data_IF_629797302453
#
_entry.id   IF_629797302453
#
_cell.length_a   1.000
_cell.length_b   1.000
_cell.length_c   1.000
_cell.angle_alpha   90.00
_cell.angle_beta   90.00
_cell.angle_gamma   90.00
#
_symmetry.space_group_name_H-M   'P 1'
#
loop_
_entity.id
_entity.type
_entity.pdbx_description
1 polymer ?
#
# COMPACT_ATOMS: atom_id res chain seq x y z
N UNK A 1 24.50 44.00 30.52
CA UNK A 1 22.72 43.06 29.88
C UNK A 1 23.00 42.08 29.66
N UNK A 2 22.50 41.23 29.96
CA UNK A 2 22.19 39.73 29.67
C UNK A 2 21.81 39.51 28.14
N UNK A 3 22.26 38.47 27.42
CA UNK A 3 22.34 37.91 26.16
C UNK A 3 21.06 36.76 26.11
N UNK A 4 20.37 37.33 25.28
CA UNK A 4 19.03 36.27 25.02
C UNK A 4 19.47 35.11 24.08
N UNK A 5 19.94 34.38 24.78
CA UNK A 5 19.98 33.05 23.84
C UNK A 5 18.83 32.66 23.56
N UNK A 6 18.58 32.82 22.22
CA UNK A 6 17.38 31.55 21.24
C UNK A 6 17.41 30.65 21.83
N UNK A 7 16.15 30.08 22.26
CA UNK A 7 15.79 28.67 22.53
C UNK A 7 15.29 28.25 20.88
N UNK A 8 16.32 27.03 20.25
CA UNK A 8 16.09 26.63 18.87
C UNK A 8 14.36 25.80 19.06
N UNK A 9 13.37 26.17 17.85
CA UNK A 9 12.56 24.95 17.95
C UNK A 9 13.14 23.69 17.95
N UNK A 10 12.89 22.93 18.94
CA UNK A 10 12.88 21.35 18.68
C UNK A 10 12.47 20.61 17.41
N UNK A 11 13.78 20.81 16.74
CA UNK A 11 14.23 19.71 15.69
C UNK A 11 13.16 18.50 15.69
N UNK A 12 11.69 18.56 14.73
CA UNK A 12 11.21 17.67 15.01
C UNK A 12 12.33 16.42 13.94
N UNK A 13 12.54 15.60 14.72
CA UNK A 13 12.98 14.40 14.28
C UNK A 13 12.66 13.76 13.37
N UNK A 14 13.42 13.81 12.37
CA UNK A 14 13.26 13.27 10.77
C UNK A 14 13.28 12.00 10.97
N UNK A 15 11.79 10.82 11.23
CA UNK A 15 11.97 9.62 11.15
C UNK A 15 13.07 8.73 10.82
N UNK A 16 13.75 8.14 11.60
CA UNK A 16 14.86 7.12 11.42
C UNK A 16 14.63 6.19 9.83
N UNK A 17 15.73 6.22 9.24
CA UNK A 17 14.92 5.43 7.79
C UNK A 17 15.91 4.03 7.76
N UNK A 18 16.57 3.71 8.78
CA UNK A 18 17.60 2.23 8.82
C UNK A 18 16.51 1.35 8.66
N UNK A 19 15.22 1.05 9.21
CA UNK A 19 14.26 -0.01 9.62
C UNK A 19 12.87 0.23 8.89
N UNK A 20 13.02 1.20 7.65
CA UNK A 20 11.50 1.35 7.21
C UNK A 20 11.45 1.30 5.60
N UNK A 21 10.58 0.10 5.68
CA UNK A 21 10.12 -0.30 3.68
C UNK A 21 9.94 0.68 3.39
N UNK A 22 9.85 1.33 1.96
CA UNK A 22 8.78 2.18 0.95
C UNK A 22 8.24 1.43 0.25
N UNK A 23 6.79 1.52 0.21
CA UNK A 23 5.67 0.81 -1.29
C UNK A 23 5.75 2.38 -2.33
N UNK A 24 5.76 1.89 -3.22
CA UNK A 24 5.62 2.62 -4.68
C UNK A 24 5.41 4.55 -4.14
N UNK A 25 6.39 5.00 -4.97
CA UNK A 25 6.51 6.22 -4.83
C UNK A 25 7.41 6.98 -3.76
N UNK A 26 8.09 7.87 -4.09
CA UNK A 26 9.36 8.13 -3.21
C UNK A 26 9.08 9.53 -3.02
N UNK A 27 9.18 10.06 -1.69
CA UNK A 27 9.08 11.49 -1.16
C UNK A 27 9.76 12.20 -1.82
N UNK A 28 11.35 11.74 -2.36
CA UNK A 28 12.09 12.92 -2.98
C UNK A 28 11.71 13.56 -4.77
N UNK A 29 10.51 12.16 -5.29
CA UNK A 29 9.83 12.66 -6.19
C UNK A 29 8.90 13.35 -6.45
N UNK A 30 8.05 13.73 -7.60
CA UNK A 30 6.97 14.44 -8.06
C UNK A 30 5.89 13.74 -8.00
N UNK A 31 4.65 13.94 -7.26
CA UNK A 31 3.96 13.22 -7.62
C UNK A 31 3.11 13.38 -8.99
N UNK A 32 2.86 12.60 -9.52
CA UNK A 32 2.48 12.50 -11.04
C UNK A 32 0.78 12.99 -11.07
N UNK A 33 0.35 13.16 -10.23
CA UNK A 33 -1.33 13.71 -9.95
C UNK A 33 -1.35 14.80 -10.29
N UNK A 34 -0.73 15.52 -9.02
CA UNK A 34 -0.64 16.87 -8.71
C UNK A 34 0.36 18.05 -8.96
N UNK A 35 1.37 16.76 -9.64
CA UNK A 35 2.84 17.83 -10.36
C UNK A 35 3.39 18.80 -9.10
N UNK A 36 3.37 18.07 -7.14
CA UNK A 36 3.94 18.62 -6.68
C UNK A 36 5.41 17.82 -6.13
N UNK A 37 6.11 18.21 -5.56
CA UNK A 37 7.18 17.32 -4.52
C UNK A 37 6.17 16.93 -3.07
N UNK A 38 6.81 16.12 -3.25
CA UNK A 38 6.00 14.46 -1.78
C UNK A 38 6.33 15.75 -0.39
N UNK A 39 7.49 16.05 -0.46
CA UNK A 39 8.22 16.58 0.36
C UNK A 39 8.11 17.89 0.86
N UNK A 40 7.37 18.30 -0.15
CA UNK A 40 7.26 20.23 -0.23
C UNK A 40 6.26 20.38 0.69
N UNK A 41 7.25 21.57 1.73
CA UNK A 41 6.34 22.56 3.03
C UNK A 41 5.76 23.85 2.69
N UNK A 42 4.51 24.22 2.73
CA UNK A 42 4.65 26.23 3.04
C UNK A 42 4.06 26.44 4.04
N UNK A 43 4.17 27.11 4.51
CA UNK A 43 4.16 27.52 5.60
C UNK A 43 4.35 26.62 6.92
N UNK A 44 5.59 25.67 6.62
CA UNK A 44 5.06 24.47 7.69
C UNK A 44 4.23 23.44 7.50
N UNK A 45 3.09 23.87 6.53
CA UNK A 45 2.60 22.59 6.67
C UNK A 45 3.01 21.64 5.31
N UNK A 46 2.93 19.90 4.98
CA UNK A 46 3.11 19.44 3.80
C UNK A 46 1.95 20.04 2.86
N UNK A 47 2.24 20.14 1.65
CA UNK A 47 1.21 19.90 0.22
C UNK A 47 0.96 19.13 -0.09
N UNK A 48 1.83 17.98 0.04
CA UNK A 48 1.31 16.62 0.35
C UNK A 48 1.34 15.79 0.94
N UNK A 49 0.43 15.02 1.96
CA UNK A 49 0.45 14.82 3.06
C UNK A 49 0.89 13.54 3.40
N UNK A 50 0.52 12.62 2.26
CA UNK A 50 1.21 11.41 2.14
C UNK A 50 2.51 11.14 1.09
N UNK A 51 3.68 11.66 1.68
CA UNK A 51 4.63 11.81 1.00
C UNK A 51 5.10 10.53 0.29
N UNK A 52 5.30 9.34 0.85
CA UNK A 52 5.39 7.99 0.80
C UNK A 52 4.98 6.89 1.40
N UNK A 53 4.49 5.73 1.18
CA UNK A 53 3.71 4.52 2.16
C UNK A 53 4.96 4.23 3.05
N UNK A 54 5.33 4.36 4.08
CA UNK A 54 6.18 3.81 4.99
C UNK A 54 5.66 1.86 5.65
N UNK A 55 6.94 1.60 5.78
CA UNK A 55 5.57 0.46 6.64
C UNK A 55 6.45 0.46 8.03
N UNK A 56 6.12 -0.64 9.19
CA UNK A 56 6.61 -0.45 10.51
C UNK A 56 6.70 -1.78 10.77
N UNK A 57 7.79 -1.94 12.05
CA UNK A 57 7.90 -3.51 12.60
C UNK A 57 6.49 -4.00 13.11
N UNK A 58 5.77 -3.68 13.78
CA UNK A 58 4.37 -3.54 14.06
C UNK A 58 3.37 -4.35 12.80
N UNK A 59 3.53 -3.53 11.77
CA UNK A 59 2.49 -3.86 10.76
C UNK A 59 3.34 -5.51 10.00
N UNK A 60 4.91 -5.36 9.78
CA UNK A 60 5.75 -6.80 9.86
C UNK A 60 4.60 -7.78 10.56
N UNK A 61 4.78 -7.47 12.27
CA UNK A 61 4.67 -8.59 12.78
C UNK A 61 3.09 -9.03 12.58
N UNK A 62 2.11 -7.75 12.45
CA UNK A 62 0.81 -8.33 12.06
C UNK A 62 0.46 -9.36 10.48
N UNK A 63 0.93 -9.14 9.51
CA UNK A 63 1.01 -9.82 7.95
C UNK A 63 1.37 -10.64 8.66
N UNK A 64 2.82 -11.08 9.49
CA UNK A 64 3.35 -12.50 9.89
C UNK A 64 2.45 -13.21 10.86
N UNK A 65 1.53 -12.62 11.32
CA UNK A 65 0.54 -13.18 11.95
C UNK A 65 -0.81 -13.46 11.30
N UNK A 66 -1.02 -13.25 10.34
CA UNK A 66 -2.14 -13.32 8.94
C UNK A 66 -1.25 -14.52 8.44
N UNK A 67 -0.12 -14.62 7.82
CA UNK A 67 0.71 -15.52 6.98
C UNK A 67 0.61 -16.85 8.07
N UNK A 68 1.16 -16.57 9.22
CA UNK A 68 1.04 -17.83 9.93
C UNK A 68 -0.40 -18.68 10.37
N UNK A 69 -1.34 -17.78 10.32
CA UNK A 69 -2.56 -18.27 10.22
C UNK A 69 -2.82 -18.90 9.19
N UNK A 70 -2.94 -18.41 7.65
CA UNK A 70 -3.14 -19.13 6.87
C UNK A 70 -2.41 -20.22 6.17
N UNK A 71 -1.42 -20.32 7.01
CA UNK A 71 -0.42 -21.63 6.78
C UNK A 71 -1.04 -22.77 7.87
N UNK A 72 -1.75 -22.50 9.02
CA UNK A 72 -2.10 -23.07 10.00
C UNK A 72 -3.60 -23.49 9.72
N UNK A 73 -4.74 -22.66 8.26
CA UNK A 73 -5.59 -23.00 8.74
C UNK A 73 -5.90 -22.40 6.94
N UNK A 74 -5.28 -23.14 6.04
CA UNK A 74 -5.59 -22.53 4.53
C UNK A 74 -7.22 -22.25 4.22
N UNK A 75 -7.83 -21.55 3.63
CA UNK A 75 -9.02 -21.95 2.99
C UNK A 75 -9.41 -23.19 2.61
N UNK A 76 -10.60 -23.67 2.64
CA UNK A 76 -10.98 -24.98 2.11
C UNK A 76 -10.75 -25.20 0.59
N UNK A 77 -11.22 -23.93 0.08
CA UNK A 77 -11.36 -23.88 -1.15
C UNK A 77 -9.81 -22.95 -2.14
N UNK A 78 -9.33 -22.89 -1.72
CA UNK A 78 -7.45 -22.77 -2.31
C UNK A 78 -7.49 -23.64 -2.32
N UNK A 79 -7.64 -24.03 -4.00
CA UNK A 79 -6.96 -24.73 -4.58
C UNK A 79 -5.17 -24.67 -5.38
N UNK A 80 -4.59 -26.21 -5.73
CA UNK A 80 -3.40 -26.02 -6.02
C UNK A 80 -2.56 -25.03 -6.83
N UNK A 81 -3.41 -24.45 -7.49
CA UNK A 81 -2.73 -23.48 -8.31
C UNK A 81 -2.30 -21.81 -7.46
N UNK A 82 -2.69 -22.11 -6.41
CA UNK A 82 -3.16 -20.92 -5.38
C UNK A 82 -2.25 -21.05 -4.73
N UNK A 83 -1.09 -21.70 -4.95
CA UNK A 83 0.53 -21.74 -3.57
C UNK A 83 1.34 -21.00 -3.47
N UNK A 84 1.25 -19.71 -3.81
CA UNK A 84 1.56 -18.14 -3.95
C UNK A 84 0.73 -17.50 -4.45
N UNK A 85 0.55 -16.58 -3.05
CA UNK A 85 0.18 -14.87 -3.25
C UNK A 85 0.54 -13.87 -2.82
N UNK A 86 0.52 -12.86 -2.62
CA UNK A 86 0.76 -11.65 -1.70
C UNK A 86 -0.27 -11.54 -0.35
N UNK A 87 -0.14 -11.21 0.45
CA UNK A 87 -0.73 -10.68 1.85
C UNK A 87 -0.50 -10.04 2.28
N UNK A 88 -1.68 -8.52 2.65
CA UNK A 88 -0.96 -6.70 2.83
C UNK A 88 -1.82 -6.54 4.01
N UNK A 89 -1.17 -5.75 4.62
CA UNK A 89 -2.02 -4.90 6.09
C UNK A 89 -1.60 -3.84 5.41
N UNK A 90 -2.80 -2.79 6.26
CA UNK A 90 -2.75 -1.09 6.18
C UNK A 90 -3.33 -0.43 7.19
N UNK A 91 -2.35 0.81 8.14
CA UNK A 91 -3.09 1.34 8.81
C UNK A 91 -2.84 2.92 8.30
N UNK A 92 -4.09 3.28 8.44
CA UNK A 92 -4.52 4.50 8.34
C UNK A 92 -5.16 5.05 9.12
N UNK A 93 -4.94 7.00 8.95
CA UNK A 93 -5.77 7.85 9.61
C UNK A 93 -5.87 8.90 9.26
N UNK A 94 -7.75 8.89 9.09
CA UNK A 94 -8.08 10.16 7.75
C UNK A 94 -9.64 10.38 8.82
N UNK A 95 -8.99 12.39 8.75
CA UNK A 95 -9.94 12.85 9.48
C UNK A 95 -10.20 12.62 11.34
N UNK A 96 -9.31 12.21 11.96
CA UNK A 96 -9.23 11.59 13.26
C UNK A 96 -9.64 10.12 13.51
N UNK A 97 -10.11 9.01 12.25
CA UNK A 97 -10.34 8.10 12.40
C UNK A 97 -9.37 6.42 11.92
N UNK A 98 -9.45 6.22 12.59
CA UNK A 98 -8.20 4.94 12.44
C UNK A 98 -8.94 3.98 11.62
N UNK A 99 -7.98 3.13 10.12
CA UNK A 99 -8.65 2.09 9.81
C UNK A 99 -7.11 1.33 9.87
N UNK A 100 -7.71 -0.10 9.51
CA UNK A 100 -6.89 -1.33 9.83
C UNK A 100 -7.32 -2.36 9.28
N UNK A 101 -6.96 -2.15 7.81
CA UNK A 101 -7.32 -3.34 6.73
C UNK A 101 -6.15 -4.87 6.37
N UNK A 102 -6.58 -5.55 5.93
CA UNK A 102 -5.94 -6.49 5.30
C UNK A 102 -6.71 -7.06 4.26
N UNK A 103 -5.80 -7.12 3.24
CA UNK A 103 -6.26 -8.12 1.75
C UNK A 103 -5.05 -8.91 1.38
N UNK A 104 -5.26 -10.03 0.45
CA UNK A 104 -4.81 -10.49 -0.34
C UNK A 104 -5.18 -10.66 -2.42
N UNK A 105 -4.03 -10.36 -2.73
CA UNK A 105 -3.81 -10.75 -4.12
C UNK A 105 -4.61 -11.84 -4.72
N UNK A 106 -5.79 -12.66 -4.10
CA UNK A 106 -6.48 -13.59 -4.44
C UNK A 106 -7.44 -13.51 -5.39
N UNK A 107 -7.88 -14.12 -6.20
CA UNK A 107 -9.11 -14.02 -7.19
C UNK A 107 -9.52 -15.38 -7.32
N UNK A 108 -10.90 -15.46 -7.23
CA UNK A 108 -11.81 -14.16 -7.56
C UNK A 108 -12.21 -13.55 -5.83
N UNK A 109 -11.48 -14.54 -4.66
CA UNK A 109 -12.53 -13.92 -3.17
C UNK A 109 -11.00 -13.73 -2.58
N UNK A 110 -11.00 -13.09 -1.83
CA UNK A 110 -10.00 -13.22 -0.34
C UNK A 110 -9.35 -13.93 -0.22
N UNK A 111 -8.44 -14.19 -0.08
CA UNK A 111 -7.70 -15.63 0.69
C UNK A 111 -7.79 -15.42 2.27
N UNK A 112 -7.61 -14.34 2.23
CA UNK A 112 -7.66 -14.25 4.09
C UNK A 112 -9.46 -14.27 4.29
N UNK A 113 -9.91 -14.53 5.32
CA UNK A 113 -10.63 -15.17 6.45
C UNK A 113 -10.96 -14.39 7.99
N UNK A 114 -12.03 -13.46 8.54
CA UNK A 114 -11.95 -13.71 9.39
C UNK A 114 -11.16 -14.43 11.12
N UNK A 115 -10.97 -15.49 10.21
CA UNK A 115 -10.39 -16.59 11.38
C UNK A 115 -9.05 -16.31 11.33
N UNK A 116 -8.63 -15.61 10.23
CA UNK A 116 -7.20 -15.53 10.31
C UNK A 116 -6.47 -14.06 10.49
N UNK A 117 -7.63 -13.57 11.37
CA UNK A 117 -7.04 -12.02 12.18
C UNK A 117 -7.25 -12.33 13.49
N UNK A 118 -7.39 -13.55 14.11
CA UNK A 118 -7.86 -13.90 15.75
C UNK A 118 -6.82 -13.17 16.49
N UNK A 119 -5.41 -13.61 15.87
CA UNK A 119 -4.09 -13.94 16.24
C UNK A 119 -3.04 -12.35 16.51
N UNK A 120 -3.67 -11.39 15.87
CA UNK A 120 -2.98 -10.36 15.79
C UNK A 120 -3.44 -9.29 16.91
N UNK A 121 -2.29 -9.04 17.68
CA UNK A 121 -2.79 -8.79 19.05
C UNK A 121 -2.08 -7.00 18.94
N UNK A 122 -1.64 -6.51 17.58
CA UNK A 122 -1.47 -5.28 17.57
C UNK A 122 -2.39 -4.67 16.64
N UNK A 123 -3.17 -3.59 17.17
CA UNK A 123 -4.99 -3.17 16.81
C UNK A 123 -5.68 -4.58 16.97
N UNK A 124 -5.76 -5.10 18.15
CA UNK A 124 -6.72 -6.14 18.07
C UNK A 124 -8.27 -6.16 17.90
N UNK A 125 -9.16 -6.77 16.98
CA UNK A 125 -10.63 -6.79 17.11
C UNK A 125 -10.79 -5.16 16.04
N UNK A 126 -9.67 -4.88 15.73
CA UNK A 126 -9.70 -3.59 14.81
C UNK A 126 -9.53 -3.64 13.04
N UNK A 127 -8.62 -5.08 13.08
CA UNK A 127 -8.89 -5.22 11.96
C UNK A 127 -10.01 -5.53 10.62
N UNK A 128 -9.86 -4.96 9.29
CA UNK A 128 -10.80 -5.30 8.84
C UNK A 128 -10.16 -6.21 7.27
N UNK A 129 -11.14 -7.23 6.67
CA UNK A 129 -10.58 -7.61 5.46
C UNK A 129 -11.69 -6.82 4.05
N UNK A 130 -10.44 -6.17 3.39
CA UNK A 130 -11.13 -5.60 1.94
C UNK A 130 -10.54 -6.33 0.75
N UNK A 131 -11.57 -6.62 -0.30
CA UNK A 131 -11.16 -7.13 -1.34
C UNK A 131 -12.61 -6.34 -2.54
N UNK A 132 -12.04 -5.38 -1.90
CA UNK A 132 -12.29 -4.15 -3.99
C UNK A 132 -12.33 -4.94 -4.83
N UNK A 133 -12.58 -4.36 -6.47
CA UNK A 133 -12.46 -5.01 -8.06
C UNK A 133 -11.13 -3.89 -7.77
N UNK A 134 -9.87 -4.00 -8.87
CA UNK A 134 -9.57 -3.86 -9.01
C UNK A 134 -9.73 -3.73 -10.45
N UNK A 135 -9.36 -2.10 -11.13
CA UNK A 135 -9.99 -1.65 -12.09
C UNK A 135 -8.90 -2.08 -13.00
N UNK A 136 -9.40 -2.82 -14.69
CA UNK A 136 -8.51 -3.36 -14.98
C UNK A 136 -8.59 -2.55 -16.75
N UNK A 137 -7.12 -2.13 -17.01
CA UNK A 137 -6.70 -1.79 -18.26
C UNK A 137 -7.67 -3.27 -19.76
N UNK A 138 -8.30 -2.72 -20.50
CA UNK A 138 -8.68 -3.36 -21.97
C UNK A 138 -7.49 -3.12 -22.54
N UNK A 139 -7.28 -4.61 -23.00
CA UNK A 139 -6.27 -5.20 -24.40
C UNK A 139 -6.04 -4.59 -25.40
N UNK A 140 -7.45 -4.16 -25.83
CA UNK A 140 -7.69 -3.62 -27.55
C UNK A 140 -7.39 -2.22 -27.51
N UNK A 141 -8.46 -1.63 -26.35
CA UNK A 141 -8.52 -0.32 -26.42
C UNK A 141 -7.91 0.42 -25.65
N UNK A 142 -7.49 -0.04 -24.73
CA UNK A 142 -6.32 0.49 -23.74
C UNK A 142 -6.81 1.93 -23.16
N UNK A 143 -7.66 1.25 -22.26
CA UNK A 143 -9.20 2.13 -21.87
C UNK A 143 -8.95 1.24 -20.10
N UNK A 144 -9.01 2.20 -19.69
CA UNK A 144 -9.73 1.59 -17.94
C UNK A 144 -10.98 1.08 -18.10
N UNK A 145 -11.69 -0.15 -17.86
CA UNK A 145 -12.92 -0.56 -17.22
C UNK A 145 -13.60 0.65 -16.49
N UNK A 146 -12.97 1.12 -15.72
CA UNK A 146 -13.78 2.00 -14.86
C UNK A 146 -12.90 3.32 -14.08
N UNK A 147 -13.07 4.03 -14.23
CA UNK A 147 -11.93 5.23 -13.29
C UNK A 147 -11.63 4.68 -12.05
N UNK A 148 -10.23 5.13 -11.99
CA UNK A 148 -9.42 5.17 -11.04
C UNK A 148 -9.79 6.89 -10.58
N UNK A 149 -9.91 6.22 -8.75
CA UNK A 149 -9.43 7.49 -7.92
C UNK A 149 -8.58 6.99 -6.65
N UNK A 150 -8.09 8.02 -6.54
CA UNK A 150 -7.03 8.70 -5.14
C UNK A 150 -7.57 7.96 -4.07
N UNK A 151 -6.55 8.16 -3.13
CA UNK A 151 -7.18 7.78 -1.52
C UNK A 151 -8.68 9.41 -1.41
N UNK A 152 -8.07 10.09 -1.53
CA UNK A 152 -9.59 11.35 -1.04
C UNK A 152 -10.46 11.04 -2.18
N UNK A 153 -10.49 9.90 -2.97
CA UNK A 153 -11.54 9.95 -3.98
C UNK A 153 -11.57 10.35 -5.51
N UNK A 154 -10.61 11.65 -5.74
CA UNK A 154 -10.05 12.30 -7.23
C UNK A 154 -10.03 11.61 -8.15
N UNK A 155 -10.84 11.64 -9.10
CA UNK A 155 -10.49 11.20 -10.28
C UNK A 155 -8.46 11.22 -10.78
N UNK A 156 -8.24 9.90 -11.08
CA UNK A 156 -6.90 9.89 -11.66
C UNK A 156 -6.84 8.71 -12.97
N UNK A 157 -5.80 9.31 -13.93
CA UNK A 157 -5.52 9.11 -15.17
C UNK A 157 -4.01 8.24 -15.43
N UNK A 158 -4.04 6.78 -14.66
CA UNK A 158 -2.85 6.09 -14.53
C UNK A 158 -2.54 5.69 -15.99
N UNK A 159 -1.28 6.07 -16.48
CA UNK A 159 -0.71 5.59 -17.98
C UNK A 159 -1.00 3.95 -18.08
N UNK A 160 -1.73 3.56 -19.24
CA UNK A 160 -1.67 1.99 -19.97
C UNK A 160 -0.45 2.06 -20.23
N UNK A 161 0.35 0.99 -20.33
CA UNK A 161 1.68 0.63 -20.83
C UNK A 161 1.06 0.53 -22.79
N UNK A 162 1.90 1.28 -23.57
CA UNK A 162 1.38 1.55 -24.72
C UNK A 162 2.46 0.27 -25.43
N UNK A 163 1.56 -0.07 -26.95
CA UNK A 163 2.56 -1.08 -27.59
C UNK A 163 1.51 -2.21 -27.93
N UNK A 164 1.26 -2.96 -28.97
CA UNK A 164 0.38 -3.69 -29.56
C UNK A 164 1.02 -4.95 -29.59
N UNK A 165 2.60 -5.08 -29.51
CA UNK A 165 3.39 -5.93 -29.98
C UNK A 165 3.01 -7.03 -28.52
N UNK A 166 3.52 -8.47 -28.45
CA UNK A 166 3.88 -9.39 -27.14
C UNK A 166 4.16 -8.94 -25.99
N UNK A 167 4.75 -7.39 -25.93
CA UNK A 167 5.56 -6.78 -25.42
C UNK A 167 4.97 -6.12 -24.60
N UNK A 168 4.21 -5.62 -25.31
CA UNK A 168 3.07 -4.38 -24.85
C UNK A 168 1.46 -4.97 -24.16
N UNK A 169 1.49 -6.15 -24.83
CA UNK A 169 0.43 -7.12 -24.09
C UNK A 169 0.34 -7.66 -22.78
N UNK A 170 1.98 -8.43 -23.08
CA UNK A 170 2.48 -8.69 -21.59
C UNK A 170 2.92 -7.36 -20.16
N UNK A 171 2.96 -6.04 -20.68
CA UNK A 171 2.81 -5.22 -19.75
C UNK A 171 1.44 -5.05 -19.15
N UNK A 172 0.40 -5.09 -19.83
CA UNK A 172 -1.25 -5.20 -19.72
C UNK A 172 -1.31 -6.26 -18.81
N UNK A 173 -0.91 -7.53 -19.32
CA UNK A 173 -1.40 -8.72 -17.77
C UNK A 173 -0.77 -8.07 -16.66
N UNK A 174 0.25 -7.73 -16.86
CA UNK A 174 1.68 -7.33 -15.37
C UNK A 174 0.44 -6.34 -14.78
N UNK A 175 -0.04 -5.10 -15.45
CA UNK A 175 -0.91 -3.95 -14.66
C UNK A 175 -1.87 -4.37 -14.28
N UNK A 176 -2.68 -5.26 -15.14
CA UNK A 176 -3.95 -6.02 -14.32
C UNK A 176 -3.62 -6.90 -13.32
N UNK A 177 -2.60 -7.12 -13.18
CA UNK A 177 -2.82 -8.43 -12.07
C UNK A 177 -2.74 -7.87 -10.85
N UNK A 178 -3.44 -8.86 -9.87
CA UNK A 178 -4.24 -8.28 -8.83
C UNK A 178 -3.16 -8.23 -7.52
N UNK A 179 -2.61 -7.41 -6.53
CA UNK A 179 -2.04 -6.62 -5.83
C UNK A 179 -2.40 -6.12 -4.48
N UNK A 180 -2.35 -7.04 -3.59
CA UNK A 180 -2.77 -6.88 -1.85
C UNK A 180 -2.57 -5.28 -1.50
N UNK A 181 -1.48 -4.70 -1.86
CA UNK A 181 -1.28 -3.00 -1.61
C UNK A 181 -2.58 -2.37 -2.72
N UNK A 182 -2.94 -2.37 -3.98
CA UNK A 182 -3.68 -1.82 -4.54
C UNK A 182 -5.32 -2.24 -4.13
N UNK A 183 -5.08 -3.42 -3.43
CA UNK A 183 -6.94 -3.88 -2.76
C UNK A 183 -6.61 -3.30 -1.67
N UNK A 184 -5.43 -2.90 -0.77
CA UNK A 184 -5.47 -2.42 0.41
C UNK A 184 -5.88 -0.87 -0.02
N UNK A 185 -5.55 0.06 -0.41
CA UNK A 185 -5.30 1.22 -1.07
C UNK A 185 -6.78 1.57 -1.92
N UNK A 186 -7.57 0.65 -2.86
CA UNK A 186 -9.05 0.89 -3.06
C UNK A 186 -9.60 0.44 -1.96
N UNK A 187 -9.58 -0.14 -0.81
CA UNK A 187 -10.19 -0.74 0.33
C UNK A 187 -10.49 0.34 1.03
N UNK A 188 -9.32 1.33 1.44
CA UNK A 188 -9.44 2.42 2.27
C UNK A 188 -10.82 3.73 1.71
N UNK A 189 -9.94 3.96 0.44
CA UNK A 189 -11.10 4.79 -0.65
C UNK A 189 -12.63 4.45 0.05
N UNK A 190 -13.09 3.10 -0.43
CA UNK A 190 -14.10 2.79 -0.10
C UNK A 190 -14.51 2.77 1.27
N UNK A 191 -13.36 2.74 2.18
CA UNK A 191 -14.03 2.97 3.67
C UNK A 191 -14.65 4.16 4.30
N UNK A 192 -13.55 4.98 3.63
CA UNK A 192 -14.00 6.43 4.11
C UNK A 192 -14.94 7.47 3.34
N UNK A 193 -15.25 6.70 2.04
CA UNK A 193 -16.21 7.40 0.98
C UNK A 193 -17.49 6.78 1.88
N UNK A 194 -17.96 5.45 2.31
CA UNK A 194 -18.64 5.45 3.44
C UNK A 194 -19.10 6.18 4.43
N UNK A 195 -18.07 6.67 5.22
CA UNK A 195 -18.82 7.63 6.58
C UNK A 195 -18.73 9.29 5.99
N UNK A 196 -18.80 9.01 4.60
CA UNK A 196 -19.46 10.53 3.94
C UNK A 196 -18.67 12.13 4.55
N UNK A 197 -17.22 12.16 4.77
CA UNK A 197 -16.37 12.77 5.04
C UNK A 197 -14.88 12.77 5.02
N UNK A 198 -14.70 12.79 3.37
CA UNK A 198 -13.27 13.13 2.88
C UNK A 198 -12.40 14.08 3.60
N UNK A 199 -11.50 13.80 3.98
CA UNK A 199 -10.76 15.06 5.08
C UNK A 199 -9.08 14.54 4.85
N UNK A 200 -8.37 15.15 6.16
CA UNK A 200 -7.25 15.30 6.41
C UNK A 200 -6.16 13.96 6.03
N UNK A 201 -5.82 13.42 5.36
CA UNK A 201 -5.32 12.29 5.64
C UNK A 201 -3.78 12.63 6.65
N UNK A 202 -3.86 12.00 7.73
CA UNK A 202 -2.94 12.16 8.69
C UNK A 202 -1.79 11.29 8.52
N UNK A 203 -1.86 10.16 8.26
CA UNK A 203 -1.05 9.28 8.01
C UNK A 203 -1.15 7.97 7.13
N UNK A 204 -0.62 7.18 6.20
CA UNK A 204 -1.20 5.59 5.49
C UNK A 204 0.31 4.97 5.87
N UNK A 205 0.06 4.11 6.12
CA UNK A 205 0.91 3.02 6.38
C UNK A 205 0.75 1.32 6.06
N UNK A 206 1.74 0.80 5.51
CA UNK A 206 1.58 -0.56 4.73
C UNK A 206 2.43 -1.42 4.61
N UNK A 207 2.15 -2.77 5.12
CA UNK A 207 3.37 -3.96 4.71
C UNK A 207 2.88 -5.30 3.99
N UNK A 208 3.37 -5.82 3.58
CA UNK A 208 3.08 -7.09 2.59
C UNK A 208 4.60 -7.92 2.80
N UNK A 209 3.75 -9.54 2.66
CA UNK A 209 4.47 -10.65 2.07
C UNK A 209 3.73 -11.54 1.07
N UNK A 210 4.82 -12.24 0.93
CA UNK A 210 4.50 -13.49 0.22
C UNK A 210 4.09 -14.71 1.00
N UNK A 211 2.70 -14.92 0.92
CA UNK A 211 2.52 -16.47 1.35
C UNK A 211 2.93 -17.61 0.62
N UNK A 212 3.59 -18.60 1.25
CA UNK A 212 4.14 -19.92 0.14
C UNK A 212 3.19 -20.92 0.78
N UNK A 213 2.63 -21.87 0.19
CA UNK A 213 2.03 -23.22 0.79
C UNK A 213 2.81 -23.89 0.90
N UNK A 214 2.57 -24.62 2.20
CA UNK A 214 4.32 -25.78 2.33
C UNK A 214 4.12 -26.84 1.41
N UNK A 215 5.63 -27.32 1.60
CA UNK A 215 6.31 -27.93 0.04
C UNK A 215 5.92 -27.07 -1.01
N UNK A 216 6.15 -25.97 -1.25
CA UNK A 216 6.35 -25.44 -2.96
C UNK A 216 7.33 -24.12 -3.05
N UNK A 217 8.00 -24.55 -3.94
CA UNK A 217 8.56 -23.21 -4.20
C UNK A 217 8.44 -22.15 -4.19
N UNK A 218 8.86 -21.29 -3.88
CA UNK A 218 8.79 -19.74 -4.12
C UNK A 218 9.07 -19.13 -5.50
N UNK A 219 8.06 -18.85 -6.07
CA UNK A 219 8.05 -18.02 -7.32
C UNK A 219 9.45 -17.04 -7.64
N UNK A 220 10.15 -17.84 -8.73
CA UNK A 220 11.82 -16.88 -8.90
C UNK A 220 11.33 -15.10 -8.87
N UNK A 221 10.04 -14.40 -9.68
CA UNK A 221 10.04 -13.54 -9.75
C UNK A 221 9.24 -13.17 -8.52
N UNK A 222 9.58 -13.70 -7.37
CA UNK A 222 9.49 -12.59 -6.07
C UNK A 222 10.51 -11.42 -5.49
N UNK A 223 10.45 -10.66 -5.10
CA UNK A 223 11.58 -9.14 -4.35
C UNK A 223 11.48 -9.99 -3.32
N UNK A 224 13.12 -10.44 -3.12
CA UNK A 224 13.25 -10.94 -1.30
C UNK A 224 13.48 -9.24 -0.88
N UNK A 225 12.99 -9.45 0.44
CA UNK A 225 13.71 -8.31 1.16
C UNK A 225 14.90 -8.80 2.35
N UNK A 226 15.44 -7.76 2.60
CA UNK A 226 16.78 -7.81 3.12
C UNK A 226 16.64 -6.54 4.15
N UNK A 227 15.89 -6.72 5.47
CA UNK A 227 16.05 -5.82 6.28
C UNK A 227 15.71 -7.21 7.88
N UNK A 228 17.10 -6.37 9.02
CA UNK A 228 16.78 -6.71 10.01
C UNK A 228 15.95 -6.61 10.83
N UNK A 229 15.67 -7.08 11.69
CA UNK A 229 14.23 -7.32 12.49
C UNK A 229 14.91 -6.42 13.72
N UNK A 230 14.03 -6.25 14.88
CA UNK A 230 14.53 -5.37 16.04
C UNK A 230 15.73 -6.26 16.72
N UNK A 231 15.55 -7.54 16.73
CA UNK A 231 16.43 -8.69 17.55
C UNK A 231 17.65 -8.97 16.76
N UNK A 232 17.69 -8.24 15.49
CA UNK A 232 18.95 -8.92 14.57
C UNK A 232 18.47 -10.13 13.69
N UNK A 233 17.49 -10.62 13.72
CA UNK A 233 17.24 -11.84 13.67
C UNK A 233 17.01 -11.44 11.79
N UNK A 234 17.36 -11.92 10.81
CA UNK A 234 17.30 -11.48 9.52
C UNK A 234 15.33 -12.33 9.55
N UNK A 235 14.54 -11.69 9.73
CA UNK A 235 12.70 -11.44 9.16
C UNK A 235 12.78 -11.08 8.19
N UNK A 236 13.08 -12.28 6.98
CA UNK A 236 12.98 -12.45 5.48
C UNK A 236 11.45 -12.40 5.01
N UNK A 237 10.95 -10.78 4.86
CA UNK A 237 10.12 -10.30 4.48
C UNK A 237 10.42 -10.84 3.31
N UNK A 238 9.73 -11.52 1.89
CA UNK A 238 9.30 -12.03 1.13
C UNK A 238 9.01 -11.19 -0.32
N UNK A 239 8.46 -10.04 0.30
CA UNK A 239 8.48 -8.56 -0.56
C UNK A 239 7.86 -7.44 -0.10
N UNK A 240 8.59 -6.48 0.02
CA UNK A 240 8.67 -4.91 0.81
C UNK A 240 9.24 -3.80 -0.64
N UNK A 241 9.02 -4.37 -1.66
CA UNK A 241 9.25 -3.17 -3.07
C UNK A 241 7.92 -3.82 -3.34
N UNK A 242 6.95 -2.94 -3.75
CA UNK A 242 5.87 -2.91 -4.64
C UNK A 242 6.00 -3.08 -5.92
N UNK A 243 5.49 -4.48 -6.84
CA UNK A 243 6.41 -4.70 -8.26
C UNK A 243 6.66 -3.47 -9.09
N UNK A 244 6.83 -3.70 -10.09
CA UNK A 244 6.65 -2.61 -11.49
C UNK A 244 5.47 -1.88 -11.53
N UNK A 245 4.45 -2.69 -11.39
CA UNK A 245 2.78 -2.13 -11.29
C UNK A 245 2.32 -1.42 -10.44
N UNK A 246 2.81 -1.77 -9.47
CA UNK A 246 2.88 -1.23 -8.26
C UNK A 246 3.15 0.08 -7.88
N UNK A 247 4.44 -0.27 -8.57
CA UNK A 247 5.25 1.26 -8.31
C UNK A 247 4.62 2.18 -9.27
N UNK A 248 4.18 2.41 -10.43
CA UNK A 248 3.27 2.71 -11.87
C UNK A 248 1.80 3.63 -10.65
N UNK A 249 1.47 2.60 -10.17
CA UNK A 249 0.02 2.93 -9.58
C UNK A 249 -0.06 3.71 -8.30
N UNK A 250 0.78 3.01 -7.10
CA UNK A 250 0.53 3.63 -5.84
C UNK A 250 0.67 5.41 -6.07
N UNK A 251 2.00 5.93 -6.32
CA UNK A 251 2.11 7.37 -6.39
C UNK A 251 0.74 7.83 -6.91
N UNK A 252 0.30 7.79 -7.95
CA UNK A 252 -1.44 8.38 -8.20
C UNK A 252 -2.28 7.82 -7.11
N UNK A 253 -2.62 6.63 -6.55
CA UNK A 253 -3.40 6.81 -5.62
C UNK A 253 -3.18 6.77 -4.15
N UNK A 254 -2.21 7.44 -3.95
CA UNK A 254 -1.96 8.12 -2.64
C UNK A 254 -1.68 9.83 -2.39
N UNK A 255 -2.16 10.02 -3.81
CA UNK A 255 -2.31 11.90 -3.74
C UNK A 255 -3.26 11.96 -2.84
N UNK A 256 -2.98 13.17 -2.12
CA UNK A 256 -4.05 13.54 -1.31
C UNK A 256 -4.31 15.17 -1.33
N UNK A 257 -3.96 15.81 -2.32
CA UNK A 257 -3.99 17.06 -2.72
C UNK A 257 -5.39 16.66 -3.74
N UNK A 258 -6.29 17.28 -3.03
CA UNK A 258 -7.59 17.95 -4.18
C UNK A 258 -7.50 18.73 -4.74
N UNK A 259 -8.24 18.79 -5.75
CA UNK A 259 -8.22 19.23 -7.50
C UNK A 259 -8.14 20.05 -7.29
N UNK A 260 -9.22 20.72 -6.40
CA UNK A 260 -9.38 22.53 -6.51
C UNK A 260 -8.18 23.11 -5.72
N UNK A 261 -6.90 22.85 -5.42
CA UNK A 261 -5.78 23.02 -5.45
C UNK A 261 -4.84 23.02 -6.05
N UNK A 262 -4.92 22.42 -7.22
CA UNK A 262 -4.10 22.13 -8.56
C UNK A 262 -4.19 23.10 -9.41
N UNK A 263 -2.86 23.46 -9.63
CA UNK A 263 -2.86 25.11 -11.01
C UNK A 263 -3.02 24.63 -11.93
N UNK A 264 -4.52 24.92 -12.80
CA UNK A 264 -5.52 24.70 -13.76
C UNK A 264 -4.12 24.97 -15.32
#
# INVERSE_FOLDING_TARGET
>A
MPDTKHKNPKQTRTPDRTDNLLHGGSRELTCPKCHTFRNKKVGGQLIHGIPELPDSPKLREAVGRVRDALQAAPPADMGDDKNAFMVGVLEARVSGKDYCLVASSGRPKSWVEKRHLSNISYRQGSWEIVHPRIPEADQKDRKWDIDWKTVTGEKINIPIPQGRDQAGRKAVDRINAPCAAMKLLLGLREKVAQQGKWGRVEYVRMSEQVYVRNGVKVPENMRKYQGKGKDGSYSGTWTAQSCDACTLRIPYLICDVPDNLLPG
#
